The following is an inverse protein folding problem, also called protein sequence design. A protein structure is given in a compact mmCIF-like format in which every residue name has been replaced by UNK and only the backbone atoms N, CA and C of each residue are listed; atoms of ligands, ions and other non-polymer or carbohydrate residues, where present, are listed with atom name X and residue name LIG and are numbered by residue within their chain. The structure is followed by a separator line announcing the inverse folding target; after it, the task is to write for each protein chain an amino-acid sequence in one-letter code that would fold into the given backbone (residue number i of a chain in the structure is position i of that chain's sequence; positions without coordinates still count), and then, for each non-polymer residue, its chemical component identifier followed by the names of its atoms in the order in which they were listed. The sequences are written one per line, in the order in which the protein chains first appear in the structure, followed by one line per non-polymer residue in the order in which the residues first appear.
data_IF_934528191009
#
_entry.id   IF_934528191009
#
_cell.length_a   1.000
_cell.length_b   1.000
_cell.length_c   1.000
_cell.angle_alpha   90.00
_cell.angle_beta   90.00
_cell.angle_gamma   90.00
#
_symmetry.space_group_name_H-M   'P 1'
#
loop_
_entity.id
_entity.type
_entity.pdbx_description
1 polymer ?
#
# COMPACT_ATOMS: atom_id res chain seq x y z
N UNK A 1 -5.48 19.44 -21.63
CA UNK A 1 -4.45 18.44 -21.45
C UNK A 1 -3.91 17.68 -22.99
N UNK A 2 -2.45 18.00 -23.17
CA UNK A 2 -2.74 17.54 -24.67
C UNK A 2 -2.60 15.44 -24.58
N UNK A 3 -3.09 15.27 -25.68
CA UNK A 3 -2.84 13.62 -25.70
C UNK A 3 -1.56 12.70 -25.52
N UNK A 4 -0.50 13.44 -26.01
CA UNK A 4 1.05 13.12 -25.95
C UNK A 4 1.69 13.13 -24.33
N UNK A 5 0.88 14.12 -23.33
CA UNK A 5 1.56 14.28 -21.91
C UNK A 5 0.63 13.09 -21.32
N UNK A 6 -0.86 12.45 -21.46
CA UNK A 6 -1.20 11.11 -20.82
C UNK A 6 -0.34 10.32 -21.43
N UNK A 7 0.21 10.05 -23.24
CA UNK A 7 0.69 8.68 -23.21
C UNK A 7 2.36 9.01 -22.93
N UNK A 8 3.08 9.55 -22.82
CA UNK A 8 3.66 9.90 -21.73
C UNK A 8 4.12 9.38 -20.24
N UNK A 9 3.13 9.74 -19.73
CA UNK A 9 2.77 9.16 -18.10
C UNK A 9 2.12 7.75 -18.14
N UNK A 10 1.59 7.15 -19.53
CA UNK A 10 1.62 5.87 -19.40
C UNK A 10 2.49 5.03 -19.75
N UNK A 11 3.73 5.42 -20.32
CA UNK A 11 5.22 4.90 -20.46
C UNK A 11 5.90 4.66 -19.55
N UNK A 12 5.85 5.58 -18.56
CA UNK A 12 6.53 5.96 -17.28
C UNK A 12 5.73 4.23 -16.32
N UNK A 13 4.52 3.93 -16.35
CA UNK A 13 4.05 2.57 -15.31
C UNK A 13 4.64 1.63 -15.97
N UNK A 14 4.86 1.54 -17.65
CA UNK A 14 5.01 -0.04 -18.36
C UNK A 14 6.41 -0.40 -17.90
N UNK A 15 6.06 -1.82 -17.50
CA UNK A 15 7.48 -2.11 -16.57
C UNK A 15 7.71 -3.01 -18.56
N UNK A 16 9.42 -2.72 -18.08
CA UNK A 16 10.30 -3.36 -19.05
C UNK A 16 10.65 -4.69 -19.09
N UNK A 17 11.19 -5.20 -20.04
CA UNK A 17 11.25 -6.44 -20.63
C UNK A 17 12.52 -6.89 -19.60
N UNK A 18 13.50 -6.25 -19.13
CA UNK A 18 14.59 -6.87 -18.39
C UNK A 18 13.98 -6.30 -16.98
N UNK A 19 13.24 -5.73 -16.24
CA UNK A 19 12.26 -5.46 -15.06
C UNK A 19 11.22 -6.78 -14.79
N UNK A 20 10.91 -7.51 -15.61
CA UNK A 20 10.23 -8.24 -15.49
C UNK A 20 10.27 -9.37 -14.72
N UNK A 21 11.69 -10.02 -14.60
CA UNK A 21 11.92 -11.19 -13.93
C UNK A 21 11.94 -10.63 -12.06
N UNK A 22 12.57 -9.00 -11.92
CA UNK A 22 12.69 -8.56 -10.62
C UNK A 22 10.98 -8.40 -10.00
N UNK A 23 10.58 -7.79 -11.41
CA UNK A 23 8.89 -7.78 -10.77
C UNK A 23 8.03 -8.60 -10.88
N UNK A 24 8.27 -9.49 -11.17
CA UNK A 24 7.39 -10.56 -10.99
C UNK A 24 7.49 -11.00 -9.31
N UNK A 25 8.93 -11.61 -9.20
CA UNK A 25 9.69 -12.03 -7.97
C UNK A 25 8.92 -10.78 -7.00
N UNK A 26 9.15 -9.86 -6.61
CA UNK A 26 8.77 -8.85 -5.92
C UNK A 26 7.45 -8.72 -5.96
N UNK A 27 6.31 -9.02 -6.74
CA UNK A 27 5.44 -8.81 -6.53
C UNK A 27 4.84 -10.01 -5.90
N UNK A 28 5.08 -11.13 -6.11
CA UNK A 28 4.66 -12.63 -5.21
C UNK A 28 5.19 -12.15 -3.35
N UNK A 29 6.33 -11.42 -3.22
CA UNK A 29 7.02 -11.55 -2.40
C UNK A 29 5.88 -10.55 -1.82
N UNK A 30 5.46 -9.32 -2.24
CA UNK A 30 4.33 -8.28 -1.47
C UNK A 30 3.40 -8.75 -1.30
N UNK A 31 2.41 -9.82 -2.35
CA UNK A 31 1.27 -10.48 -2.46
C UNK A 31 1.38 -11.63 -1.10
N UNK A 32 1.98 -12.33 -1.18
CA UNK A 32 2.57 -13.44 -0.48
C UNK A 32 2.66 -12.62 1.34
N UNK A 33 3.32 -11.17 1.17
CA UNK A 33 3.40 -10.71 2.74
C UNK A 33 1.73 -10.11 3.47
N UNK A 34 1.20 -9.36 2.17
CA UNK A 34 0.03 -9.00 2.53
C UNK A 34 -0.94 -10.39 2.66
N UNK A 35 -0.66 -11.54 2.40
CA UNK A 35 -1.50 -12.52 2.54
C UNK A 35 -1.72 -12.75 3.77
N UNK A 36 -0.53 -12.99 3.67
CA UNK A 36 -0.35 -13.38 5.56
C UNK A 36 -1.01 -12.56 6.41
N UNK A 37 -0.63 -11.45 6.30
CA UNK A 37 -1.47 -10.23 7.63
C UNK A 37 -3.02 -10.57 7.48
N UNK A 38 -3.86 -10.39 5.82
CA UNK A 38 -4.69 -10.47 5.92
C UNK A 38 -5.32 -11.65 6.45
N UNK A 39 -4.63 -13.20 6.22
CA UNK A 39 -5.24 -14.21 6.70
C UNK A 39 -5.41 -14.34 8.11
N UNK A 40 -4.19 -14.31 8.81
CA UNK A 40 -3.84 -13.94 10.24
C UNK A 40 -4.45 -13.14 10.93
N UNK A 41 -5.10 -12.15 10.26
CA UNK A 41 -6.11 -11.33 11.04
C UNK A 41 -6.96 -10.76 10.89
N UNK A 42 -7.49 -11.72 9.56
CA UNK A 42 -9.31 -11.76 8.81
C UNK A 42 -10.08 -11.12 10.12
N UNK A 43 -10.53 -12.06 10.85
CA UNK A 43 -11.61 -11.76 11.99
C UNK A 43 -11.18 -10.84 13.04
N UNK A 44 -10.34 -10.04 12.83
CA UNK A 44 -9.78 -8.49 13.40
C UNK A 44 -9.89 -7.32 12.32
N UNK A 45 -9.70 -7.55 11.40
CA UNK A 45 -9.95 -6.42 10.25
C UNK A 45 -11.26 -6.43 9.70
N UNK A 46 -12.14 -7.84 9.58
CA UNK A 46 -13.50 -7.47 8.99
C UNK A 46 -14.52 -7.29 9.87
N UNK A 47 -14.48 -7.07 10.92
CA UNK A 47 -16.28 -6.68 11.91
C UNK A 47 -16.18 -5.44 11.44
N UNK A 48 -17.40 -4.80 11.54
CA UNK A 48 -17.86 -3.58 11.52
C UNK A 48 -17.93 -2.97 12.98
N UNK A 49 -17.56 -1.71 13.20
CA UNK A 49 -17.25 -1.35 14.44
C UNK A 49 -17.39 -0.04 14.23
N UNK A 50 -17.51 0.97 15.37
CA UNK A 50 -17.58 2.09 15.59
C UNK A 50 -15.96 3.04 15.44
N UNK A 51 -15.16 2.45 16.14
CA UNK A 51 -13.72 2.72 16.68
C UNK A 51 -12.50 2.05 16.20
N UNK A 52 -12.16 2.05 14.69
CA UNK A 52 -11.68 1.15 13.78
C UNK A 52 -10.28 1.28 15.00
N UNK A 53 -10.18 2.79 15.05
CA UNK A 53 -8.86 2.90 15.79
C UNK A 53 -8.43 2.32 16.86
N UNK A 54 -9.32 1.92 17.88
CA UNK A 54 -9.03 1.19 18.97
C UNK A 54 -8.35 0.05 18.65
N UNK A 55 -8.34 -0.66 17.57
CA UNK A 55 -8.32 -1.95 17.09
C UNK A 55 -6.17 -1.83 17.31
N UNK A 56 -5.56 -1.05 16.98
CA UNK A 56 -4.25 -0.94 17.05
C UNK A 56 -3.74 -0.93 18.69
N UNK A 57 -4.31 -0.48 19.17
CA UNK A 57 -4.14 -0.03 20.42
C UNK A 57 -4.59 -1.51 21.27
N UNK A 58 -5.76 -1.73 21.06
CA UNK A 58 -6.21 -2.91 22.15
C UNK A 58 -5.47 -4.30 21.89
N UNK A 59 -5.61 -4.65 20.28
CA UNK A 59 -4.95 -6.25 19.80
C UNK A 59 -3.53 -5.80 19.38
N UNK A 60 -3.02 -5.15 19.28
CA UNK A 60 -1.28 -5.00 18.68
C UNK A 60 -1.04 -4.48 19.65
N UNK A 61 -1.11 -3.28 20.34
CA UNK A 61 -0.25 -2.83 21.69
C UNK A 61 0.71 -1.69 21.00
N UNK A 62 0.16 -1.25 19.96
CA UNK A 62 1.01 -0.49 18.97
C UNK A 62 0.71 1.11 19.32
N UNK A 63 1.66 1.99 20.34
CA UNK A 63 1.68 3.24 20.46
C UNK A 63 2.26 3.82 19.53
N UNK A 64 1.73 5.17 18.87
CA UNK A 64 2.59 6.16 18.37
C UNK A 64 2.59 5.59 16.74
N UNK A 65 1.77 4.07 16.44
CA UNK A 65 1.45 3.87 15.20
C UNK A 65 0.31 4.62 14.68
N UNK A 66 0.30 5.12 12.99
CA UNK A 66 -0.79 5.65 12.91
C UNK A 66 -1.46 5.17 12.12
N UNK A 67 -2.33 4.17 11.95
CA UNK A 67 -2.93 3.20 10.88
C UNK A 67 -4.59 4.40 10.90
N UNK A 68 -4.09 5.49 10.26
CA UNK A 68 -5.36 6.40 9.57
C UNK A 68 -5.85 5.73 8.68
N UNK A 69 -5.35 5.31 7.24
CA UNK A 69 -5.32 4.92 6.37
C UNK A 69 -6.54 3.75 6.36
N UNK A 70 -6.47 2.64 7.25
CA UNK A 70 -7.31 1.43 7.18
C UNK A 70 -9.00 2.15 8.54
N UNK A 71 -8.30 3.29 9.62
CA UNK A 71 -9.56 3.64 9.90
C UNK A 71 -10.35 4.64 9.14
N UNK A 72 -9.48 5.27 7.96
CA UNK A 72 -10.86 6.38 7.22
C UNK A 72 -10.99 5.41 6.14
N UNK A 73 -11.19 4.43 5.44
CA UNK A 73 -11.55 3.71 4.48
C UNK A 73 -12.43 2.65 5.47
N UNK A 74 -12.31 2.66 6.53
CA UNK A 74 -13.51 1.85 7.33
C UNK A 74 -14.27 2.76 7.45
N UNK A 75 -14.10 3.75 8.16
CA UNK A 75 -15.32 4.83 8.52
C UNK A 75 -14.88 6.63 8.33
N UNK A 76 -14.85 7.05 7.06
CA UNK A 76 -14.41 8.38 7.22
C UNK A 76 -14.84 9.43 8.14
N UNK A 77 -16.00 9.82 8.77
CA UNK A 77 -16.57 10.64 9.74
C UNK A 77 -15.71 10.03 10.76
N UNK A 78 -15.22 8.69 11.53
CA UNK A 78 -14.69 8.80 12.66
C UNK A 78 -13.15 8.54 12.16
N UNK A 79 -12.61 8.17 11.13
CA UNK A 79 -11.30 8.35 10.88
C UNK A 79 -10.99 9.43 10.25
N UNK A 80 -11.31 10.23 10.00
CA UNK A 80 -10.74 11.60 9.47
C UNK A 80 -10.12 12.61 10.46
N UNK A 81 -8.64 12.68 10.40
CA UNK A 81 -8.03 13.69 11.72
C UNK A 81 -7.62 14.99 10.56
N UNK A 82 -7.97 15.88 10.57
CA UNK A 82 -8.08 17.34 9.71
C UNK A 82 -6.55 17.72 10.58
N UNK A 83 -5.80 17.54 11.90
CA UNK A 83 -4.84 18.23 12.23
C UNK A 83 -3.24 17.47 11.70
N UNK A 84 -3.78 15.91 11.76
CA UNK A 84 -2.35 15.07 11.17
C UNK A 84 -1.90 15.24 9.71
N UNK A 85 -3.54 14.52 9.16
CA UNK A 85 -3.50 13.96 8.03
C UNK A 85 -4.12 14.54 6.80
N UNK A 86 -4.63 15.94 6.40
CA UNK A 86 -5.96 16.26 6.03
C UNK A 86 -6.00 16.17 4.84
N UNK A 87 -5.05 15.79 3.85
CA UNK A 87 -5.02 15.63 2.47
C UNK A 87 -5.06 13.70 2.19
N UNK A 88 -4.34 13.12 3.12
CA UNK A 88 -4.35 11.76 2.89
C UNK A 88 -6.39 10.91 3.07
N UNK A 89 -6.80 11.75 4.17
CA UNK A 89 -8.21 11.49 4.27
C UNK A 89 -9.26 11.73 3.05
N UNK A 90 -8.65 13.09 2.51
CA UNK A 90 -9.63 13.65 1.09
C UNK A 90 -9.35 12.50 -0.06
N UNK A 91 -8.18 11.82 -0.13
CA UNK A 91 -7.54 11.07 -1.24
C UNK A 91 -8.42 9.59 -0.98
N UNK A 92 -8.24 9.10 0.26
CA UNK A 92 -9.25 8.00 0.81
C UNK A 92 -10.54 8.24 0.84
N UNK A 93 -11.03 9.06 0.00
CA UNK A 93 -13.08 9.32 0.45
C UNK A 93 -13.46 8.58 -0.76
N UNK A 94 -12.23 7.60 -1.96
CA UNK A 94 -13.11 7.09 -3.00
C UNK A 94 -12.99 5.27 -2.55
N UNK A 95 -12.36 5.14 -1.86
CA UNK A 95 -11.70 3.91 -1.07
C UNK A 95 -12.62 3.75 -0.23
N UNK A 96 -12.97 4.69 0.80
CA UNK A 96 -14.19 4.80 1.83
C UNK A 96 -15.08 3.99 1.05
N UNK A 97 -15.70 4.97 0.52
CA UNK A 97 -16.93 4.71 -0.65
C UNK A 97 -16.91 3.32 -1.51
N UNK A 98 -16.07 2.89 -1.90
CA UNK A 98 -15.68 1.72 -2.69
C UNK A 98 -16.01 0.42 -1.39
N UNK A 99 -15.36 0.65 0.02
CA UNK A 99 -15.74 -0.37 0.89
C UNK A 99 -16.89 -0.11 1.46
N UNK A 100 -17.91 0.88 1.52
CA UNK A 100 -19.57 0.98 1.85
C UNK A 100 -19.95 0.04 1.26
N UNK A 101 -20.06 0.37 -0.21
CA UNK A 101 -20.21 -0.48 -1.09
C UNK A 101 -20.45 -2.11 -0.98
N UNK A 102 -18.80 -2.66 -0.46
CA UNK A 102 -18.83 -3.70 -0.48
C UNK A 102 -19.22 -3.88 0.89
N UNK A 103 -19.47 -3.55 2.33
CA UNK A 103 -19.83 -3.39 2.88
C UNK A 103 -21.07 -3.96 2.93
N UNK A 104 -22.31 -3.32 1.77
CA UNK A 104 -23.41 -3.46 1.76
C UNK A 104 -23.95 -4.57 1.31
N UNK A 105 -22.56 -4.98 -0.11
CA UNK A 105 -22.58 -6.49 -0.63
C UNK A 105 -22.43 -7.91 0.54
N UNK A 106 -21.70 -7.48 0.97
CA UNK A 106 -21.20 -8.72 1.86
C UNK A 106 -21.13 -8.74 3.38
N UNK A 107 -21.49 -7.69 3.86
CA UNK A 107 -21.96 -7.59 5.42
C UNK A 107 -20.55 -7.57 6.31
N UNK A 108 -19.25 -7.08 5.67
CA UNK A 108 -17.89 -7.29 6.21
C UNK A 108 -17.25 -5.97 6.11
N UNK A 109 -16.00 -5.62 6.55
CA UNK A 109 -15.48 -4.54 6.24
C UNK A 109 -14.56 -5.07 5.70
N UNK A 110 -14.25 -4.65 4.36
CA UNK A 110 -13.40 -4.88 3.13
C UNK A 110 -11.96 -3.83 3.28
N UNK A 111 -11.83 -2.80 4.23
CA UNK A 111 -11.04 -2.36 4.19
C UNK A 111 -9.47 -2.63 4.23
N UNK A 112 -9.23 -3.64 4.68
CA UNK A 112 -8.14 -4.38 4.98
C UNK A 112 -7.39 -4.75 3.35
N UNK A 113 -8.43 -5.11 2.53
CA UNK A 113 -8.34 -5.74 1.28
C UNK A 113 -7.91 -4.54 0.43
N UNK A 114 -8.23 -3.27 0.42
CA UNK A 114 -8.57 -2.02 -0.29
C UNK A 114 -7.67 -1.50 -0.08
N UNK A 115 -6.50 -1.61 1.28
CA UNK A 115 -5.69 -0.78 1.34
C UNK A 115 -4.03 -1.25 1.24
N UNK A 116 -4.37 -2.96 1.25
CA UNK A 116 -3.24 -4.11 0.71
C UNK A 116 -3.53 -3.93 -0.90
N UNK A 117 -3.99 -3.51 -1.19
CA UNK A 117 -4.00 -3.23 -2.76
C UNK A 117 -3.39 -2.18 -3.57
N UNK A 118 -3.94 -1.04 -2.58
CA UNK A 118 -3.43 0.47 -3.07
C UNK A 118 -1.37 0.30 -2.48
N UNK A 119 -1.42 0.02 -1.37
CA UNK A 119 -0.16 -0.57 -1.10
C UNK A 119 0.65 -1.24 -1.14
N UNK A 120 0.11 -2.45 -1.96
CA UNK A 120 0.71 -3.56 -3.02
C UNK A 120 0.91 -2.43 -4.43
N UNK A 121 0.35 -1.60 -4.63
CA UNK A 121 1.00 -0.65 -6.35
C UNK A 121 1.61 0.22 -5.83
N UNK A 122 1.85 0.60 -4.50
CA UNK A 122 2.77 2.33 -3.93
C UNK A 122 4.22 1.12 -3.87
N UNK A 123 3.96 0.19 -3.38
CA UNK A 123 5.42 -1.15 -2.94
C UNK A 123 6.11 -0.97 -4.57
N UNK A 124 5.06 -1.62 -5.20
CA UNK A 124 5.43 -2.27 -6.38
C UNK A 124 6.08 -1.15 -7.54
N UNK A 125 5.55 -0.20 -7.48
CA UNK A 125 5.99 0.87 -8.57
C UNK A 125 7.14 1.64 -8.01
N UNK A 126 7.41 1.89 -6.41
CA UNK A 126 8.43 2.58 -5.78
C UNK A 126 9.78 1.34 -6.17
N UNK A 127 9.60 -0.10 -6.08
CA UNK A 127 10.36 -1.08 -6.13
C UNK A 127 10.76 -0.85 -7.99
N UNK A 128 10.45 -0.56 -9.13
CA UNK A 128 10.47 0.07 -10.49
C UNK A 128 11.27 1.00 -10.09
N UNK A 129 10.87 1.98 -9.70
CA UNK A 129 11.66 3.75 -9.90
C UNK A 129 13.10 3.46 -8.93
N UNK A 130 13.25 2.94 -7.91
CA UNK A 130 14.61 2.54 -7.22
C UNK A 130 15.31 2.31 -8.28
N UNK A 131 15.04 0.93 -8.62
CA UNK A 131 15.56 0.03 -9.93
C UNK A 131 16.17 1.14 -11.02
N UNK A 132 15.12 1.51 -11.74
CA UNK A 132 15.26 2.83 -12.72
C UNK A 132 15.92 3.62 -12.43
N UNK A 133 15.95 4.09 -11.16
CA UNK A 133 17.18 5.44 -10.84
C UNK A 133 18.44 4.62 -11.06
N UNK A 134 18.43 3.69 -10.22
CA UNK A 134 20.12 2.74 -10.27
C UNK A 134 20.70 2.79 -11.31
N UNK A 135 19.65 2.07 -12.32
CA UNK A 135 20.03 1.87 -13.86
C UNK A 135 20.50 2.89 -14.85
N UNK A 136 19.58 3.94 -14.43
CA UNK A 136 19.50 4.88 -15.80
C UNK A 136 19.94 6.29 -15.19
N UNK A 137 19.84 6.51 -13.91
CA UNK A 137 20.54 7.65 -13.15
C UNK A 137 22.08 7.70 -12.92
N UNK A 138 21.87 6.58 -11.26
CA UNK A 138 23.15 6.05 -11.21
C UNK A 138 23.85 5.48 -12.33
N UNK A 139 23.90 4.97 -12.95
CA UNK A 139 24.33 3.86 -14.11
C UNK A 139 25.02 2.62 -13.80
N UNK A 140 24.54 2.07 -12.40
CA UNK A 140 25.18 0.98 -11.92
C UNK A 140 24.61 -0.73 -12.77
N UNK A 141 25.30 -1.44 -13.13
CA UNK A 141 25.36 -2.75 -13.44
C UNK A 141 23.52 -3.27 -13.39
N UNK A 142 23.15 -4.29 -14.37
CA UNK A 142 21.98 -4.76 -13.88
C UNK A 142 22.05 -5.52 -12.71
N UNK A 143 22.70 -6.37 -12.42
CA UNK A 143 23.12 -7.23 -11.25
C UNK A 143 23.04 -6.51 -10.33
N UNK A 144 23.85 -4.96 -9.82
CA UNK A 144 23.81 -4.33 -9.30
C UNK A 144 22.38 -3.44 -8.30
N UNK A 145 22.11 -2.93 -9.84
CA UNK A 145 20.53 -2.30 -9.69
C UNK A 145 19.77 -3.35 -8.74
N UNK A 146 19.72 -4.76 -9.09
CA UNK A 146 18.81 -5.40 -8.91
C UNK A 146 19.22 -5.79 -7.27
N UNK A 147 20.56 -6.05 -6.82
CA UNK A 147 20.93 -6.60 -5.83
C UNK A 147 20.32 -4.95 -4.63
N UNK A 148 20.94 -4.47 -4.93
CA UNK A 148 20.11 -3.19 -4.28
C UNK A 148 18.85 -2.52 -4.17
N UNK A 149 17.80 -2.71 -4.93
CA UNK A 149 16.46 -2.65 -4.75
C UNK A 149 16.01 -3.88 -3.93
N UNK A 150 16.61 -5.09 -4.00
CA UNK A 150 16.30 -6.14 -3.46
C UNK A 150 16.65 -6.01 -2.10
N UNK A 151 17.88 -5.41 -1.40
CA UNK A 151 18.50 -5.53 -0.31
C UNK A 151 17.55 -4.03 0.63
N UNK A 152 17.21 -3.08 -0.31
CA UNK A 152 16.71 -2.06 0.15
C UNK A 152 15.27 -2.36 0.32
N UNK A 153 14.33 -3.30 -0.56
CA UNK A 153 12.75 -3.51 0.08
C UNK A 153 13.09 -5.45 1.09
N UNK A 154 14.34 -5.40 1.53
CA UNK A 154 14.63 -6.64 2.60
C UNK A 154 14.82 -5.74 3.80
N UNK A 155 14.90 -4.33 3.92
CA UNK A 155 14.65 -3.84 5.49
C UNK A 155 13.49 -4.24 6.00
N UNK A 156 13.48 -4.57 7.07
CA UNK A 156 12.40 -4.96 7.95
C UNK A 156 11.38 -4.05 8.35
N UNK A 157 11.99 -2.50 8.12
CA UNK A 157 10.78 -1.02 8.48
C UNK A 157 10.40 -1.15 6.94
N UNK A 158 10.86 -1.29 5.60
CA UNK A 158 10.51 -1.25 4.31
C UNK A 158 9.27 -2.37 4.11
N UNK A 159 9.65 -3.26 4.39
CA UNK A 159 8.49 -4.40 4.51
C UNK A 159 7.51 -4.78 5.36
N UNK A 160 7.63 -4.40 6.76
CA UNK A 160 6.91 -3.79 7.32
C UNK A 160 5.44 -2.55 6.89
N UNK A 161 6.43 -1.82 6.29
CA UNK A 161 5.22 -0.56 5.74
C UNK A 161 4.84 -1.41 4.42
N UNK A 162 5.42 -2.29 3.62
CA UNK A 162 4.44 -2.51 2.28
C UNK A 162 3.19 -3.58 2.77
N UNK A 163 3.12 -4.22 4.30
CA UNK A 163 2.07 -5.05 4.90
C UNK A 163 1.11 -4.77 5.92
N UNK A 164 1.68 -3.63 6.89
CA UNK A 164 0.74 -2.68 7.71
C UNK A 164 -0.34 -2.19 7.06
N UNK A 165 -1.34 -1.51 7.14
CA UNK A 165 -2.25 -1.23 6.61
C UNK A 165 -2.38 0.30 7.38
N UNK A 166 -0.88 1.12 6.68
CA UNK A 166 -0.88 2.33 6.91
C UNK A 166 -0.56 2.97 5.98
N UNK A 167 -0.12 4.19 6.06
CA UNK A 167 -0.09 5.71 5.14
C UNK A 167 1.46 5.84 4.13
N UNK A 168 2.48 4.99 5.28
CA UNK A 168 3.52 5.08 5.42
C UNK A 168 4.10 4.83 3.67
N UNK A 169 3.67 3.95 2.79
CA UNK A 169 4.12 3.56 1.36
C UNK A 169 3.31 4.47 0.46
N UNK A 170 2.03 5.08 1.08
CA UNK A 170 1.48 5.60 -0.15
C UNK A 170 1.79 7.25 -0.05
#
# INVERSE_FOLDING_TARGET
MNSNSLLSAFRLFRVKREERPLATVMLLVFLALDALVICKYYDVFTPQTTYYWHLFISKFHISGFDPITYSVVSNWTAGYNVYRHPLLAFFMYVPYLINQGLIWLTGINCAIFIVSAIQLFAAFYSMIFLYRICREVVGVSRTDSTLATVFYFGFAFIMLSTMVPDHFVI
#
